data_IF_838182338654
#
_entry.id   IF_838182338654
#
_cell.length_a   1.000
_cell.length_b   1.000
_cell.length_c   1.000
_cell.angle_alpha   90.00
_cell.angle_beta   90.00
_cell.angle_gamma   90.00
#
_symmetry.space_group_name_H-M   'P 1'
#
loop_
_entity.id
_entity.type
_entity.pdbx_description
1 polymer ?
#
# COMPACT_ATOMS: atom_id res chain seq x y z
N UNK A 1 5.89 -3.83 11.62
CA UNK A 1 6.98 -3.98 11.92
C UNK A 1 8.03 -4.07 13.32
N UNK A 2 9.21 -4.81 13.09
CA UNK A 2 9.47 -4.32 14.85
C UNK A 2 10.36 -3.18 14.80
N UNK A 3 10.55 -2.82 16.59
CA UNK A 3 10.78 -1.79 16.61
C UNK A 3 10.11 -0.32 16.20
N UNK A 4 8.87 -0.13 16.15
CA UNK A 4 8.78 0.94 15.58
C UNK A 4 7.63 1.74 17.23
N UNK A 5 7.59 2.71 17.00
CA UNK A 5 7.38 3.46 18.09
C UNK A 5 5.37 3.14 18.07
N UNK A 6 4.91 3.71 16.84
CA UNK A 6 3.33 3.51 17.11
C UNK A 6 3.50 2.27 16.25
N UNK A 7 2.43 1.05 17.14
CA UNK A 7 2.02 0.15 16.21
C UNK A 7 0.88 0.54 15.53
N UNK A 8 0.47 -0.17 14.31
CA UNK A 8 0.10 0.02 13.42
C UNK A 8 -0.70 -1.21 13.20
N UNK A 9 -1.92 -1.37 12.90
CA UNK A 9 -2.47 -2.62 12.38
C UNK A 9 -3.16 -2.84 11.30
N UNK A 10 -3.24 -3.98 10.52
CA UNK A 10 -3.58 -4.16 8.95
C UNK A 10 -4.54 -3.42 8.32
N UNK A 11 -5.87 -3.07 9.48
CA UNK A 11 -7.16 -2.17 8.98
C UNK A 11 -6.66 -1.00 8.86
N UNK A 12 -5.89 -0.23 9.98
CA UNK A 12 -5.52 1.07 10.08
C UNK A 12 -4.19 1.14 8.45
N UNK A 13 -3.09 0.63 8.27
CA UNK A 13 -2.55 0.66 7.15
C UNK A 13 -3.40 0.27 6.07
N UNK A 14 -4.60 -0.81 5.73
CA UNK A 14 -5.48 -0.95 4.36
C UNK A 14 -6.07 0.81 4.29
N UNK A 15 -6.48 1.39 5.47
CA UNK A 15 -7.85 2.10 5.49
C UNK A 15 -6.47 3.71 5.17
N UNK A 16 -5.55 3.28 5.18
CA UNK A 16 -4.50 5.14 4.93
C UNK A 16 -4.35 4.78 3.34
N UNK A 17 -3.79 3.36 2.73
CA UNK A 17 -3.59 3.06 1.42
C UNK A 17 -4.55 3.68 0.92
N UNK A 18 -6.07 3.43 1.30
CA UNK A 18 -6.99 3.35 0.30
C UNK A 18 -7.15 5.14 0.40
N UNK A 19 -6.83 5.59 1.07
CA UNK A 19 -6.67 7.34 1.11
C UNK A 19 -5.74 8.11 0.09
N UNK A 20 -4.59 7.17 0.17
CA UNK A 20 -3.89 7.57 -1.13
C UNK A 20 -4.24 7.45 -2.30
N UNK A 21 -4.43 5.83 -2.00
CA UNK A 21 -4.80 5.58 -3.61
C UNK A 21 -6.14 6.17 -4.70
N UNK A 22 -7.26 6.70 -3.90
CA UNK A 22 -8.41 7.39 -4.20
C UNK A 22 -7.66 8.84 -4.40
N UNK A 23 -6.77 9.29 -4.22
CA UNK A 23 -6.11 10.79 -3.96
C UNK A 23 -5.08 10.28 -5.17
N UNK A 24 -4.26 9.43 -5.47
CA UNK A 24 -3.51 8.99 -7.03
C UNK A 24 -4.48 8.49 -8.07
N UNK A 25 -5.71 8.46 -8.27
CA UNK A 25 -6.42 7.98 -9.17
C UNK A 25 -6.87 9.48 -9.42
N UNK A 26 -7.54 10.21 -8.39
CA UNK A 26 -7.94 11.69 -8.92
C UNK A 26 -6.32 12.57 -9.53
N UNK A 27 -5.43 12.68 -8.90
CA UNK A 27 -4.38 13.08 -10.06
C UNK A 27 -4.21 12.58 -10.89
N UNK A 28 -4.38 11.02 -11.58
CA UNK A 28 -4.14 10.30 -12.52
C UNK A 28 -5.25 11.15 -13.36
N UNK A 29 -6.53 11.12 -13.14
CA UNK A 29 -7.66 11.69 -13.96
C UNK A 29 -7.55 13.44 -14.24
N UNK A 30 -7.32 13.89 -13.54
CA UNK A 30 -7.35 15.49 -13.59
C UNK A 30 -5.96 16.06 -14.21
N UNK A 31 -4.99 15.74 -14.09
CA UNK A 31 -3.80 15.76 -14.25
C UNK A 31 -2.82 15.36 -15.26
N UNK A 32 -3.26 13.95 -15.90
CA UNK A 32 -2.49 13.12 -16.46
C UNK A 32 -3.92 12.86 -17.59
N UNK A 33 -5.00 13.07 -17.77
CA UNK A 33 -5.83 12.45 -18.56
C UNK A 33 -6.12 11.36 -18.47
N UNK A 34 -6.01 10.54 -17.55
CA UNK A 34 -6.54 9.07 -17.19
C UNK A 34 -8.06 8.88 -16.78
N UNK A 35 -8.42 7.66 -17.27
CA UNK A 35 -9.99 7.30 -16.69
C UNK A 35 -10.00 5.77 -16.15
N UNK A 36 -9.75 6.44 -14.40
CA UNK A 36 -9.67 5.34 -13.73
C UNK A 36 -10.83 5.67 -13.01
N UNK A 37 -11.21 4.52 -11.53
CA UNK A 37 -11.99 4.99 -10.71
C UNK A 37 -11.65 5.25 -9.77
N UNK A 38 -11.80 6.61 -8.58
CA UNK A 38 -10.71 6.84 -7.94
C UNK A 38 -11.78 5.97 -6.44
N UNK A 39 -12.74 5.36 -6.30
CA UNK A 39 -13.72 4.81 -5.72
C UNK A 39 -13.08 3.25 -5.76
N UNK A 40 -13.06 2.15 -7.05
CA UNK A 40 -13.08 1.33 -7.18
C UNK A 40 -10.88 1.08 -6.37
N UNK A 41 -10.22 1.97 -7.01
CA UNK A 41 -8.73 1.96 -6.73
C UNK A 41 -8.41 2.03 -4.88
N UNK A 42 -9.54 2.90 -4.37
CA UNK A 42 -9.80 2.70 -2.88
C UNK A 42 -10.15 1.63 -2.04
N UNK A 43 -10.87 0.94 -2.90
CA UNK A 43 -11.73 -0.31 -2.63
C UNK A 43 -11.30 -1.46 -2.72
N UNK A 44 -10.37 -1.13 -4.08
CA UNK A 44 -9.14 -2.64 -3.86
C UNK A 44 -7.36 -2.61 -2.77
N UNK A 45 -7.58 -1.26 -2.86
CA UNK A 45 -6.34 -0.54 -1.54
C UNK A 45 -6.93 -1.39 -0.20
N UNK A 46 -7.93 -0.95 0.00
CA UNK A 46 -8.43 -1.80 1.40
C UNK A 46 -8.09 -3.98 1.38
N UNK A 47 -8.29 -4.17 0.60
CA UNK A 47 -8.17 -5.41 -0.03
C UNK A 47 -7.01 -5.89 -0.05
N UNK A 48 -5.82 -5.05 -0.17
CA UNK A 48 -4.75 -5.21 -1.11
C UNK A 48 -4.06 -6.49 -0.19
N UNK A 49 -3.60 -6.09 0.96
CA UNK A 49 -2.81 -7.16 2.27
C UNK A 49 -3.76 -7.89 3.24
N UNK A 50 -5.37 -8.10 2.85
CA UNK A 50 -5.74 -9.06 3.42
C UNK A 50 -5.83 -10.42 3.68
N UNK A 51 -4.27 -11.08 3.01
CA UNK A 51 -3.63 -12.30 3.50
C UNK A 51 -3.36 -12.45 4.64
N UNK A 52 -2.38 -11.04 4.72
CA UNK A 52 -1.56 -10.89 6.17
C UNK A 52 -2.48 -10.70 7.57
N UNK A 53 -3.43 -11.35 7.30
CA UNK A 53 -4.33 -11.68 8.25
C UNK A 53 -4.46 -13.05 8.79
N UNK A 54 -3.59 -13.96 8.02
CA UNK A 54 -3.51 -15.16 8.13
C UNK A 54 -1.70 -15.57 7.95
N UNK A 55 -0.76 -14.43 7.02
CA UNK A 55 0.27 -15.22 6.92
C UNK A 55 1.02 -14.49 7.79
N UNK A 56 0.81 -12.69 8.45
CA UNK A 56 1.24 -11.99 8.84
C UNK A 56 1.77 -10.97 7.72
N UNK A 57 2.27 -10.10 8.03
CA UNK A 57 3.31 -9.02 7.17
C UNK A 57 5.02 -9.86 8.00
N UNK A 58 5.46 -9.91 5.85
CA UNK A 58 7.14 -10.70 6.37
C UNK A 58 7.81 -9.15 5.75
N UNK A 59 9.00 -9.20 6.18
CA UNK A 59 9.54 -8.07 6.53
C UNK A 59 10.14 -8.02 4.89
N UNK A 60 10.78 -6.80 3.93
CA UNK A 60 10.60 -6.90 2.47
C UNK A 60 12.29 -7.21 2.53
N UNK A 61 13.05 -7.16 3.05
CA UNK A 61 14.61 -8.07 3.07
C UNK A 61 14.32 -9.44 3.12
N UNK A 62 13.15 -9.89 4.21
CA UNK A 62 12.89 -11.27 3.99
C UNK A 62 12.84 -12.11 2.99
N UNK A 63 11.25 -10.97 2.26
CA UNK A 63 10.32 -11.51 1.11
C UNK A 63 11.19 -11.82 -0.14
N UNK A 64 12.16 -10.76 -0.56
CA UNK A 64 12.76 -10.33 -1.33
C UNK A 64 14.53 -11.14 -1.13
N UNK A 65 14.97 -11.84 -0.47
CA UNK A 65 15.89 -12.37 0.00
C UNK A 65 16.69 -13.22 -0.70
N UNK A 66 15.70 -14.36 -1.77
CA UNK A 66 16.44 -15.13 -2.83
C UNK A 66 14.42 -15.43 -3.62
N UNK A 67 14.57 -16.14 -4.62
CA UNK A 67 13.65 -16.52 -5.49
C UNK A 67 13.08 -17.83 -4.83
N UNK A 68 13.63 -18.42 -4.33
CA UNK A 68 12.89 -19.76 -3.77
C UNK A 68 11.66 -19.39 -2.46
N UNK A 69 11.97 -18.04 -1.24
CA UNK A 69 11.68 -17.52 -0.47
C UNK A 69 10.37 -16.94 -0.81
N UNK A 70 10.70 -15.91 -2.00
CA UNK A 70 9.69 -15.86 -2.72
C UNK A 70 8.87 -16.35 -3.35
N UNK A 71 9.04 -17.56 -4.26
CA UNK A 71 8.18 -18.04 -4.46
C UNK A 71 7.29 -18.86 -3.53
N UNK A 72 8.09 -19.44 -2.47
CA UNK A 72 6.91 -20.19 -1.37
C UNK A 72 6.26 -19.00 -1.20
N UNK A 73 6.49 -18.13 -0.77
CA UNK A 73 5.50 -17.09 0.24
C UNK A 73 4.46 -16.75 -0.73
N UNK A 74 4.74 -16.63 -2.20
CA UNK A 74 3.64 -16.24 -3.07
C UNK A 74 2.66 -17.75 -2.97
N UNK A 75 3.33 -18.58 -2.79
CA UNK A 75 2.56 -19.98 -3.09
C UNK A 75 1.62 -19.57 -1.47
N UNK A 76 1.75 -19.66 -0.55
CA UNK A 76 1.11 -19.19 0.72
C UNK A 76 0.29 -18.32 0.62
N UNK A 77 0.56 -16.99 -0.02
CA UNK A 77 -0.45 -15.96 0.14
C UNK A 77 -1.38 -16.30 -1.42
N UNK A 78 -1.43 -16.89 -1.74
CA UNK A 78 -2.57 -17.96 -3.03
C UNK A 78 -3.10 -18.56 -1.88
N UNK A 79 -2.59 -19.54 -1.36
CA UNK A 79 -3.19 -20.19 -0.38
C UNK A 79 -4.31 -19.74 0.94
N UNK A 80 -3.64 -19.02 1.44
CA UNK A 80 -4.73 -17.23 2.43
C UNK A 80 -5.67 -16.83 1.36
N UNK A 81 -5.64 -16.32 0.05
CA UNK A 81 -6.93 -16.34 -0.84
C UNK A 81 -7.59 -16.90 -1.01
N UNK A 82 -7.51 -18.32 -0.72
CA UNK A 82 -8.26 -19.27 -1.48
C UNK A 82 -9.15 -19.65 0.32
N UNK A 83 -8.02 -19.62 0.53
CA UNK A 83 -8.99 -20.10 2.04
C UNK A 83 -10.09 -18.53 2.68
N UNK A 84 -9.64 -17.53 2.56
CA UNK A 84 -10.51 -16.00 2.78
C UNK A 84 -11.87 -16.37 1.94
N UNK A 85 -11.38 -16.97 0.79
CA UNK A 85 -12.78 -17.14 -0.31
C UNK A 85 -13.74 -17.66 0.11
N UNK A 86 -12.63 -19.09 0.66
CA UNK A 86 -14.06 -20.02 0.82
C UNK A 86 -14.44 -19.81 2.11
N UNK A 87 -14.49 -18.87 2.98
CA UNK A 87 -15.38 -18.62 4.25
C UNK A 87 -16.27 -17.47 3.86
N UNK A 88 -16.51 -16.85 2.57
CA UNK A 88 -17.15 -16.30 2.17
C UNK A 88 -18.48 -17.37 1.88
N UNK A 89 -20.09 -17.00 2.03
CA UNK A 89 -21.26 -17.76 1.63
C UNK A 89 -20.83 -17.45 -0.64
N UNK A 90 -21.66 -18.08 -1.22
CA UNK A 90 -21.36 -18.76 -2.54
C UNK A 90 -22.21 -17.72 -2.95
N UNK A 91 -22.94 -16.90 -2.33
CA UNK A 91 -23.49 -16.11 -3.49
C UNK A 91 -22.69 -14.55 -3.67
N UNK A 92 -21.75 -14.70 -2.28
CA UNK A 92 -20.88 -13.42 -2.47
C UNK A 92 -19.53 -13.65 -3.35
N UNK A 93 -19.30 -15.43 -3.68
CA UNK A 93 -17.67 -15.14 -4.03
C UNK A 93 -17.30 -14.81 -5.27
N UNK A 94 -17.96 -13.95 -5.84
CA UNK A 94 -18.05 -13.58 -7.57
C UNK A 94 -17.84 -11.74 -7.30
N UNK A 95 -18.57 -11.51 -5.87
CA UNK A 95 -18.16 -9.92 -5.77
C UNK A 95 -16.64 -9.60 -5.34
N UNK A 96 -16.51 -10.77 -4.52
CA UNK A 96 -15.30 -10.73 -3.16
C UNK A 96 -13.65 -11.09 -4.28
N UNK A 97 -14.25 -12.02 -5.25
CA UNK A 97 -12.99 -12.96 -5.97
C UNK A 97 -11.72 -11.72 -6.49
N UNK A 98 -12.41 -10.68 -7.07
CA UNK A 98 -11.82 -9.54 -7.74
C UNK A 98 -10.74 -8.67 -7.11
N UNK A 99 -11.64 -8.50 -5.59
CA UNK A 99 -10.76 -7.60 -4.79
C UNK A 99 -9.16 -8.01 -3.87
N UNK A 100 -9.38 -9.96 -4.38
CA UNK A 100 -8.51 -10.56 -3.75
C UNK A 100 -7.60 -11.01 -4.84
N UNK A 101 -7.42 -10.76 -6.48
CA UNK A 101 -6.78 -10.99 -7.44
C UNK A 101 -6.36 -9.93 -8.33
N UNK A 102 -5.26 -9.83 -8.64
CA UNK A 102 -4.92 -9.23 -9.67
C UNK A 102 -5.79 -9.17 -11.02
N UNK A 103 -6.75 -8.62 -11.76
CA UNK A 103 -7.29 -8.79 -13.13
C UNK A 103 -6.52 -7.81 -14.16
N UNK A 104 -6.57 -8.12 -15.24
CA UNK A 104 -5.96 -7.45 -16.20
C UNK A 104 -6.40 -6.07 -16.70
N UNK A 105 -7.95 -6.65 -16.31
CA UNK A 105 -8.68 -4.95 -16.65
C UNK A 105 -8.52 -3.88 -15.30
N UNK A 106 -8.28 -4.25 -14.53
CA UNK A 106 -7.67 -3.45 -13.04
C UNK A 106 -6.10 -3.01 -13.13
N UNK A 107 -5.02 -3.21 -14.17
CA UNK A 107 -3.76 -3.50 -14.16
C UNK A 107 -3.34 -1.90 -13.63
N UNK A 108 -4.01 -0.81 -13.96
CA UNK A 108 -3.73 0.52 -13.75
C UNK A 108 -4.20 1.01 -12.24
N UNK A 109 -5.27 0.62 -12.22
CA UNK A 109 -5.65 0.78 -10.38
C UNK A 109 -4.97 0.02 -9.54
N UNK A 110 -4.33 -1.25 -9.56
CA UNK A 110 -3.70 -2.21 -8.73
C UNK A 110 -1.81 -1.29 -8.96
N UNK A 111 -1.29 -0.43 -10.25
CA UNK A 111 -0.69 -0.16 -10.39
C UNK A 111 -0.72 1.52 -9.40
N UNK A 112 -1.17 1.96 -9.22
CA UNK A 112 -2.14 2.93 -7.96
C UNK A 112 -2.07 2.78 -6.57
N UNK A 113 -2.51 1.43 -6.67
CA UNK A 113 -2.30 1.29 -4.79
C UNK A 113 -1.15 0.36 -4.90
N UNK A 114 -0.74 -0.18 -5.36
CA UNK A 114 1.04 -0.46 -5.22
C UNK A 114 1.76 0.80 -4.68
N UNK A 115 1.49 1.92 -5.79
CA UNK A 115 2.80 2.99 -4.81
C UNK A 115 1.71 3.84 -4.19
N UNK A 116 0.34 4.25 -3.63
CA UNK A 116 -0.29 4.00 -2.23
C UNK A 116 0.29 3.23 -1.41
N UNK A 117 0.47 2.12 -1.16
CA UNK A 117 1.39 1.47 -0.44
C UNK A 117 2.53 2.16 -0.16
N UNK A 118 3.86 2.12 -1.27
CA UNK A 118 4.77 2.86 -1.00
C UNK A 118 5.05 3.74 -0.11
N UNK A 119 3.70 4.58 -1.06
CA UNK A 119 3.17 6.05 -0.16
C UNK A 119 3.15 5.74 1.76
N UNK A 120 2.34 5.25 1.92
CA UNK A 120 1.51 4.82 3.23
C UNK A 120 2.99 4.08 4.13
N UNK A 121 3.87 3.70 3.76
CA UNK A 121 5.43 2.94 4.10
C UNK A 121 6.06 4.32 4.49
N UNK A 122 6.12 5.41 3.00
CA UNK A 122 7.21 6.40 3.70
C UNK A 122 6.46 7.31 4.63
N UNK A 123 5.25 7.90 4.83
CA UNK A 123 4.83 8.21 5.63
C UNK A 123 5.15 7.56 7.05
N UNK A 124 5.15 6.65 7.41
CA UNK A 124 5.43 5.35 8.49
C UNK A 124 6.62 5.90 8.76
N UNK A 125 7.57 5.83 7.93
CA UNK A 125 9.03 6.05 8.37
C UNK A 125 9.40 7.78 8.72
N UNK A 126 8.75 8.27 8.21
CA UNK A 126 8.45 9.69 8.14
C UNK A 126 7.94 10.17 9.54
N UNK A 127 6.83 10.07 10.46
CA UNK A 127 6.38 9.90 11.82
C UNK A 127 7.27 8.84 12.65
N UNK A 128 7.85 7.72 12.38
CA UNK A 128 8.89 7.32 13.21
C UNK A 128 9.73 7.97 13.46
N UNK A 129 10.65 8.68 12.40
CA UNK A 129 11.21 9.51 12.47
C UNK A 129 11.34 11.22 13.53
N UNK A 130 10.12 11.98 13.26
CA UNK A 130 9.68 12.32 14.22
C UNK A 130 9.44 12.11 15.55
N UNK A 131 8.83 10.97 15.97
CA UNK A 131 9.21 10.47 17.10
C UNK A 131 10.87 9.98 17.60
N UNK A 132 11.43 10.62 16.98
CA UNK A 132 12.76 10.49 17.53
C UNK A 132 13.50 8.85 17.21
N UNK A 133 12.77 7.99 16.39
CA UNK A 133 13.29 6.29 16.20
C UNK A 133 13.70 6.22 15.04
N UNK A 134 15.87 6.59 15.48
CA UNK A 134 16.71 6.19 13.92
C UNK A 134 15.77 5.57 13.09
N UNK A 135 16.11 4.20 13.86
CA UNK A 135 15.62 2.83 13.07
C UNK A 135 15.18 2.39 11.00
N UNK A 136 14.50 3.76 11.40
CA UNK A 136 13.79 3.93 10.44
C UNK A 136 14.34 4.76 9.10
N UNK A 137 15.66 4.96 9.66
CA UNK A 137 16.57 5.91 8.21
C UNK A 137 16.72 5.45 7.55
N UNK A 138 16.92 4.18 7.37
CA UNK A 138 17.04 3.55 6.04
C UNK A 138 16.20 3.56 5.42
N UNK A 139 14.92 2.52 6.00
CA UNK A 139 13.87 2.50 5.63
C UNK A 139 13.49 3.32 4.57
N UNK A 140 13.17 4.87 5.18
CA UNK A 140 12.40 6.26 4.39
C UNK A 140 13.49 6.20 2.92
N UNK A 141 15.01 6.12 3.30
CA UNK A 141 15.74 6.21 1.62
C UNK A 141 14.98 5.16 1.06
N UNK A 142 15.19 4.02 1.19
CA UNK A 142 14.98 2.87 0.20
C UNK A 142 13.61 3.14 -0.17
N UNK A 143 12.67 3.06 0.53
CA UNK A 143 11.56 3.51 0.15
C UNK A 143 10.97 4.37 -0.76
N UNK A 144 11.51 5.72 -0.27
CA UNK A 144 11.23 7.00 -1.59
C UNK A 144 12.15 6.37 -2.48
N UNK A 145 13.75 6.12 -2.86
CA UNK A 145 14.02 5.50 -4.18
C UNK A 145 13.42 4.26 -5.17
N UNK A 146 12.77 3.45 -4.27
CA UNK A 146 11.73 2.33 -4.81
C UNK A 146 10.80 3.37 -5.41
N UNK A 147 10.00 4.34 -4.41
CA UNK A 147 8.46 4.94 -5.06
C UNK A 147 8.75 5.77 -6.58
N UNK A 148 10.54 6.27 -6.78
CA UNK A 148 10.87 7.11 -7.79
C UNK A 148 10.97 6.16 -8.89
N UNK A 149 11.68 4.70 -8.37
CA UNK A 149 12.32 3.58 -9.56
C UNK A 149 10.38 3.48 -10.19
N UNK A 150 9.22 3.09 -9.64
CA UNK A 150 8.25 2.79 -9.98
C UNK A 150 7.67 4.08 -11.24
N UNK A 151 8.02 4.43 -11.40
CA UNK A 151 8.00 5.95 -12.84
C UNK A 151 6.48 6.20 -12.70
N UNK A 152 5.56 6.29 -11.72
CA UNK A 152 4.54 7.31 -11.68
C UNK A 152 4.21 8.50 -11.62
N UNK A 153 3.88 8.77 -12.42
CA UNK A 153 4.00 10.34 -11.95
C UNK A 153 2.89 11.12 -10.93
N UNK A 154 1.68 10.58 -11.09
CA UNK A 154 0.65 10.81 -9.99
C UNK A 154 1.73 10.73 -8.46
N UNK A 155 2.41 9.28 -8.23
CA UNK A 155 3.19 9.36 -6.78
C UNK A 155 4.22 10.52 -6.54
N UNK A 156 4.99 11.41 -7.96
CA UNK A 156 5.70 12.10 -7.73
C UNK A 156 5.29 13.23 -7.29
N UNK A 157 3.69 13.83 -7.90
CA UNK A 157 2.98 14.91 -7.51
C UNK A 157 2.52 14.80 -5.80
N UNK A 158 2.00 13.16 -5.31
CA UNK A 158 1.95 13.21 -3.95
C UNK A 158 3.65 13.54 -3.07
N UNK A 159 4.41 12.87 -3.43
CA UNK A 159 5.95 13.90 -2.95
C UNK A 159 6.11 14.86 -2.85
N UNK A 160 5.59 15.72 -3.78
CA UNK A 160 5.52 17.08 -3.87
C UNK A 160 4.62 18.11 -2.99
N UNK A 161 3.56 17.33 -3.12
CA UNK A 161 2.00 18.35 -2.93
C UNK A 161 1.72 18.02 -1.58
N UNK A 162 1.54 16.57 -1.14
CA UNK A 162 1.28 16.02 0.07
C UNK A 162 2.17 15.75 0.98
N UNK A 163 3.25 14.93 0.73
CA UNK A 163 4.11 14.79 1.92
C UNK A 163 4.65 16.13 2.51
N UNK A 164 5.00 17.11 2.07
CA UNK A 164 5.48 18.15 3.28
C UNK A 164 4.57 18.33 4.07
N UNK A 165 3.18 18.25 4.50
CA UNK A 165 2.45 18.76 5.06
C UNK A 165 2.43 17.68 6.21
N UNK A 166 3.06 16.35 6.16
CA UNK A 166 3.43 15.22 7.13
C UNK A 166 4.45 15.81 8.16
N UNK A 167 5.44 16.69 7.48
CA UNK A 167 6.47 17.30 8.67
C UNK A 167 5.84 18.65 9.20
N UNK A 168 5.02 19.25 9.19
CA UNK A 168 4.47 20.24 9.85
C UNK A 168 3.83 19.80 11.04
N UNK A 169 4.62 20.60 12.10
CA UNK A 169 3.83 20.69 13.71
C UNK A 169 2.47 21.28 13.80
N UNK A 170 1.65 21.07 14.69
CA UNK A 170 0.30 21.44 14.70
C UNK A 170 0.32 22.61 14.70
N UNK A 171 0.95 23.91 14.96
CA UNK A 171 0.88 25.27 15.18
C UNK A 171 1.08 25.56 13.66
N UNK A 172 1.81 25.01 12.84
CA UNK A 172 2.01 25.43 11.39
C UNK A 172 0.97 24.61 10.23
N UNK A 173 -0.19 23.73 10.45
CA UNK A 173 -1.19 23.34 10.31
C UNK A 173 -2.58 24.01 10.32
N UNK A 174 -1.87 25.27 11.42
CA UNK A 174 -3.91 25.92 11.64
C UNK A 174 -3.81 27.07 10.39
#
# INVERSE_FOLDING_TARGET
LMRNTINENISEHSLEVAFIAHVLALIRNKRFGGNVSPERCALLAMYHDVTEIITGDLPTPIKYYSHEIKGAYDEIEQKAKNTLVSYLPDDLKEDFEPLFCKTPQEEEAWKLVKAADKLSALIKCLEERQMGNTDFASAEKSTLEAIVAMKIPEANVFLDEFIPAYTLTLDEQA
#
